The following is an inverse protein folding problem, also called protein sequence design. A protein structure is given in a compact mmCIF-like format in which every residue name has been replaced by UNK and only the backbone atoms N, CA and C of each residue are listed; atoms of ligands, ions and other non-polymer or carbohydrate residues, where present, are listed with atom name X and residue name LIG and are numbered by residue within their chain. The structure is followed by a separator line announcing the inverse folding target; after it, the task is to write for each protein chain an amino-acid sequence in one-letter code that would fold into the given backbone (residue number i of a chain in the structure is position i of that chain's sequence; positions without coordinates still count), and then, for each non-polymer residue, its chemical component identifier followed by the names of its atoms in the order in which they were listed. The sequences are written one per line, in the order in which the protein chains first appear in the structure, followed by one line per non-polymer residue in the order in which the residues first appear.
data_IF_884716710833
#
_entry.id   IF_884716710833
#
_cell.length_a   1.000
_cell.length_b   1.000
_cell.length_c   1.000
_cell.angle_alpha   90.00
_cell.angle_beta   90.00
_cell.angle_gamma   90.00
#
_symmetry.space_group_name_H-M   'P 1'
#
loop_
_entity.id
_entity.type
_entity.pdbx_description
1 polymer ?
#
# COMPACT_ATOMS: atom_id res chain seq x y z
N UNK A 1 -37.70 11.11 27.41
CA UNK A 1 -37.09 9.76 26.48
C UNK A 1 -35.96 10.57 25.94
N UNK A 2 -34.58 9.99 26.84
CA UNK A 2 -33.01 9.91 25.70
C UNK A 2 -33.45 9.62 24.96
N UNK A 3 -32.59 10.55 23.30
CA UNK A 3 -32.33 9.95 22.22
C UNK A 3 -30.82 9.06 22.42
N UNK A 4 -31.04 8.27 22.61
CA UNK A 4 -29.51 7.46 22.55
C UNK A 4 -28.92 7.29 21.23
N UNK A 5 -28.04 8.60 20.88
CA UNK A 5 -27.33 8.67 19.95
C UNK A 5 -25.95 7.68 19.73
N UNK A 6 -26.15 6.56 19.48
CA UNK A 6 -25.38 5.81 18.85
C UNK A 6 -24.62 6.51 18.11
N UNK A 7 -23.14 6.99 17.98
CA UNK A 7 -22.28 7.46 17.06
C UNK A 7 -22.00 6.49 16.24
N UNK A 8 -22.81 6.48 14.94
CA UNK A 8 -22.16 5.28 13.90
C UNK A 8 -21.04 5.60 13.50
N UNK A 9 -19.91 4.01 14.20
CA UNK A 9 -18.90 4.04 14.08
C UNK A 9 -18.59 4.07 12.05
N UNK A 10 -18.15 4.68 12.13
CA UNK A 10 -17.35 5.03 10.42
C UNK A 10 -16.54 3.76 10.34
N UNK A 11 -16.86 2.90 9.56
CA UNK A 11 -15.85 1.84 8.80
C UNK A 11 -15.20 2.38 7.70
N UNK A 12 -13.95 2.66 7.86
CA UNK A 12 -13.26 2.95 6.84
C UNK A 12 -12.96 2.64 5.55
N UNK A 13 -12.88 1.02 5.85
CA UNK A 13 -12.78 0.25 4.51
C UNK A 13 -13.70 -0.35 3.84
N UNK A 14 -14.67 0.13 4.12
CA UNK A 14 -16.32 0.15 3.93
C UNK A 14 -16.55 1.60 3.18
N UNK A 15 -15.79 2.45 3.67
CA UNK A 15 -16.30 3.62 3.24
C UNK A 15 -15.62 3.74 2.06
N UNK A 16 -14.46 2.98 1.45
CA UNK A 16 -13.56 2.35 0.26
C UNK A 16 -14.39 1.47 -0.56
N UNK A 17 -15.15 0.40 -0.55
CA UNK A 17 -16.11 -0.01 -0.90
C UNK A 17 -15.54 -1.44 -0.62
N UNK A 18 -14.44 -1.62 0.17
CA UNK A 18 -13.60 -3.03 0.74
C UNK A 18 -14.85 -3.69 1.82
N UNK A 19 -15.70 -4.24 1.13
CA UNK A 19 -17.10 -4.99 2.16
C UNK A 19 -16.46 -6.35 3.07
N UNK A 20 -16.85 -6.68 4.32
CA UNK A 20 -16.57 -8.02 4.98
C UNK A 20 -14.95 -7.42 5.62
N UNK A 21 -14.54 -6.35 5.50
CA UNK A 21 -12.97 -6.25 5.93
C UNK A 21 -12.64 -5.36 6.94
N UNK A 22 -14.28 -4.84 7.69
CA UNK A 22 -14.60 -3.97 8.71
C UNK A 22 -13.63 -3.94 9.91
N UNK A 23 -12.90 -5.02 10.02
CA UNK A 23 -12.32 -5.83 10.92
C UNK A 23 -10.64 -5.20 11.21
N UNK A 24 -10.59 -4.84 9.97
CA UNK A 24 -8.97 -4.45 9.46
C UNK A 24 -8.91 -3.20 9.86
N UNK A 25 -9.90 -2.14 9.91
CA UNK A 25 -10.23 -1.11 10.26
C UNK A 25 -8.72 -0.24 10.57
N UNK A 26 -8.70 -0.68 12.48
CA UNK A 26 -7.50 -0.59 13.48
C UNK A 26 -5.71 -0.86 13.01
N UNK A 27 -6.07 -1.72 12.28
CA UNK A 27 -4.51 -2.39 12.13
C UNK A 27 -4.09 -1.41 11.06
N UNK A 28 -5.05 -1.33 9.66
CA UNK A 28 -4.96 -0.71 8.62
C UNK A 28 -4.19 0.68 9.22
N UNK A 29 -5.02 1.16 9.89
CA UNK A 29 -4.47 2.57 10.75
C UNK A 29 -3.75 2.87 10.86
N UNK A 30 -3.11 2.18 11.68
CA UNK A 30 -2.11 2.06 12.66
C UNK A 30 -0.81 1.80 12.13
N UNK A 31 -0.96 1.03 11.33
CA UNK A 31 0.51 0.76 10.39
C UNK A 31 0.46 2.07 9.31
N UNK A 32 -1.01 2.68 9.10
CA UNK A 32 -0.62 3.61 8.39
C UNK A 32 0.20 4.94 8.80
N UNK A 33 -0.26 5.04 9.58
CA UNK A 33 0.17 6.67 10.86
C UNK A 33 1.71 6.23 11.62
N UNK A 34 2.06 5.12 11.64
CA UNK A 34 3.26 4.35 12.44
C UNK A 34 4.11 4.60 10.92
N UNK A 35 3.81 4.43 9.49
CA UNK A 35 4.60 3.99 8.64
C UNK A 35 5.51 2.64 8.69
N UNK A 36 4.47 1.50 9.31
CA UNK A 36 5.06 0.51 9.23
C UNK A 36 4.86 -0.09 8.47
N UNK A 37 6.13 -1.40 8.24
CA UNK A 37 5.44 -1.93 6.82
C UNK A 37 4.51 -3.36 7.19
N UNK A 38 3.63 -3.56 6.53
CA UNK A 38 2.11 -4.20 6.17
C UNK A 38 2.84 -6.18 5.54
N UNK A 39 2.06 -6.80 6.15
CA UNK A 39 2.62 -8.16 5.30
C UNK A 39 0.86 -8.87 5.75
N UNK A 40 0.56 -8.91 4.45
CA UNK A 40 -1.34 -9.48 4.02
C UNK A 40 -1.45 -10.67 3.62
N UNK A 41 -1.58 -11.57 4.47
CA UNK A 41 -2.00 -13.05 4.40
C UNK A 41 -3.31 -13.25 3.83
N UNK A 42 -3.33 -14.60 3.04
CA UNK A 42 -5.46 -14.87 3.16
C UNK A 42 -4.70 -15.35 1.66
N UNK A 43 -6.08 -16.45 1.92
CA UNK A 43 -6.19 -17.30 0.49
C UNK A 43 -6.54 -15.80 -0.97
N UNK A 44 -6.37 -16.71 -1.89
CA UNK A 44 -6.27 -16.26 -3.21
C UNK A 44 -7.66 -15.79 -3.56
N UNK A 45 -7.88 -14.32 -3.71
CA UNK A 45 -9.28 -13.65 -4.03
C UNK A 45 -9.85 -13.04 -2.53
N UNK A 46 -9.10 -13.21 -1.76
CA UNK A 46 -9.34 -12.29 -0.81
C UNK A 46 -9.50 -10.49 -0.45
N UNK A 47 -9.24 -9.62 -1.74
CA UNK A 47 -9.06 -8.49 -2.09
C UNK A 47 -7.62 -7.86 -1.58
N UNK A 48 -6.67 -8.39 -1.21
CA UNK A 48 -5.40 -8.12 -1.02
C UNK A 48 -4.81 -6.75 -1.54
N UNK A 49 -4.51 -7.58 -2.94
CA UNK A 49 -4.17 -5.89 -3.69
C UNK A 49 -4.86 -5.13 -3.86
N UNK A 50 -6.43 -5.24 -3.89
CA UNK A 50 -7.73 -4.29 -4.22
C UNK A 50 -7.46 -2.97 -3.01
N UNK A 51 -7.02 -3.69 -1.44
CA UNK A 51 -7.20 -3.10 -0.34
C UNK A 51 -5.72 -2.07 -0.66
N UNK A 52 -4.87 -2.42 -1.21
CA UNK A 52 -3.68 -1.46 -1.24
C UNK A 52 -4.43 -0.42 -2.17
N UNK A 53 -4.86 -0.87 -2.92
CA UNK A 53 -4.85 -0.36 -4.67
C UNK A 53 -5.61 1.17 -3.92
N UNK A 54 -7.37 0.72 -3.13
CA UNK A 54 -8.09 1.64 -3.11
C UNK A 54 -7.43 2.66 -1.33
N UNK A 55 -6.79 1.99 -0.84
CA UNK A 55 -6.10 2.97 0.26
C UNK A 55 -4.84 3.71 -0.69
N UNK A 56 -4.00 3.41 -1.53
CA UNK A 56 -3.12 4.34 -2.35
C UNK A 56 -4.19 5.46 -3.07
N UNK A 57 -5.05 5.35 -3.40
CA UNK A 57 -5.85 6.08 -4.74
C UNK A 57 -6.40 7.21 -3.32
N UNK A 58 -7.24 6.75 -2.55
CA UNK A 58 -7.79 7.31 -1.21
C UNK A 58 -6.91 8.76 -0.82
N UNK A 59 -5.56 8.30 -0.26
CA UNK A 59 -4.20 8.95 -0.14
C UNK A 59 -3.70 9.62 -1.20
N UNK A 60 -4.03 9.49 -2.60
CA UNK A 60 -3.43 10.02 -4.20
C UNK A 60 -1.98 9.33 -3.39
N UNK A 61 -1.12 8.30 -3.22
CA UNK A 61 -0.20 7.89 -3.46
C UNK A 61 0.09 7.36 -4.51
N UNK A 62 1.50 7.56 -5.44
CA UNK A 62 1.99 6.84 -6.49
C UNK A 62 2.33 5.42 -5.69
N UNK A 63 1.81 4.65 -6.03
CA UNK A 63 2.55 2.85 -5.70
C UNK A 63 2.63 1.81 -6.75
N UNK A 64 3.81 1.23 -6.38
CA UNK A 64 4.13 0.02 -7.66
C UNK A 64 4.12 -0.94 -6.66
N UNK A 65 3.35 -1.98 -8.07
CA UNK A 65 2.84 -3.23 -7.87
C UNK A 65 3.94 -3.96 -8.72
N UNK A 66 4.65 -5.05 -7.55
CA UNK A 66 5.61 -5.82 -8.71
C UNK A 66 5.21 -7.47 -8.38
N UNK A 67 5.22 -8.25 -9.20
CA UNK A 67 5.32 -9.51 -8.57
C UNK A 67 6.61 -10.21 -8.03
N UNK A 68 6.57 -10.85 -7.35
CA UNK A 68 7.71 -11.24 -6.29
C UNK A 68 8.80 -12.01 -7.24
N UNK A 69 7.65 -12.72 -7.86
CA UNK A 69 8.34 -14.13 -8.84
C UNK A 69 9.27 -13.76 -10.13
N UNK A 70 8.85 -12.61 -10.38
CA UNK A 70 9.24 -11.61 -11.76
C UNK A 70 10.60 -10.56 -11.34
N UNK A 71 10.46 -9.93 -10.20
CA UNK A 71 11.34 -8.54 -9.74
C UNK A 71 12.66 -9.03 -9.80
N UNK A 72 13.24 -8.42 -10.73
CA UNK A 72 15.07 -8.10 -10.19
C UNK A 72 15.31 -7.21 -9.22
N UNK A 73 16.31 -7.04 -9.34
CA UNK A 73 17.08 -5.76 -8.24
C UNK A 73 17.16 -4.63 -8.63
N UNK A 74 17.76 -4.59 -9.99
CA UNK A 74 17.23 -3.65 -10.81
C UNK A 74 15.97 -2.69 -11.14
N UNK A 75 15.06 -3.55 -11.25
CA UNK A 75 13.61 -3.07 -11.10
C UNK A 75 13.19 -2.30 -9.78
N UNK A 76 13.40 -2.45 -8.59
CA UNK A 76 13.71 -1.89 -7.51
C UNK A 76 15.01 -0.54 -7.10
N UNK A 77 16.29 -0.53 -7.66
CA UNK A 77 17.23 0.32 -7.53
C UNK A 77 17.42 0.96 -8.68
N UNK A 78 17.06 0.28 -9.92
CA UNK A 78 17.28 0.65 -11.48
C UNK A 78 18.58 0.73 -11.89
N UNK A 79 18.91 0.66 -13.03
CA UNK A 79 20.55 0.37 -13.78
C UNK A 79 21.40 1.51 -13.38
N UNK A 80 22.43 0.32 -12.94
CA UNK A 80 23.70 1.03 -12.47
C UNK A 80 24.34 1.27 -13.62
N UNK A 81 24.59 2.65 -13.87
CA UNK A 81 25.46 3.55 -15.26
C UNK A 81 26.59 4.39 -14.42
N UNK A 82 27.92 4.03 -14.80
CA UNK A 82 29.32 5.15 -14.28
C UNK A 82 28.87 6.94 -14.47
N UNK A 83 28.62 7.60 -13.41
CA UNK A 83 28.43 8.71 -13.64
C UNK A 83 29.69 9.16 -14.94
N UNK A 84 29.47 10.59 -15.04
CA UNK A 84 29.81 11.16 -15.86
C UNK A 84 31.45 11.28 -15.91
N UNK A 85 32.13 11.18 -14.26
CA UNK A 85 33.19 11.46 -14.37
C UNK A 85 33.45 10.36 -13.91
N UNK A 86 33.02 9.20 -14.34
CA UNK A 86 33.96 7.69 -13.85
C UNK A 86 34.35 7.13 -12.64
N UNK A 87 33.50 7.90 -11.39
CA UNK A 87 34.28 7.58 -10.10
C UNK A 87 33.30 6.56 -9.63
N UNK A 88 32.23 7.07 -9.84
CA UNK A 88 31.13 6.24 -8.93
C UNK A 88 30.05 5.81 -9.82
N UNK A 89 28.47 5.35 -9.54
CA UNK A 89 27.57 4.59 -10.13
C UNK A 89 26.70 4.94 -10.21
N UNK A 90 25.61 5.91 -10.82
CA UNK A 90 24.51 6.28 -11.00
C UNK A 90 23.23 5.37 -10.90
N UNK A 91 22.40 5.56 -10.53
CA UNK A 91 21.53 4.29 -11.41
C UNK A 91 20.25 4.95 -11.78
N UNK A 92 19.71 4.29 -13.24
CA UNK A 92 18.70 4.97 -13.98
C UNK A 92 17.96 4.10 -13.24
N UNK A 93 16.56 5.40 -12.73
CA UNK A 93 15.34 4.70 -12.51
C UNK A 93 14.18 4.79 -13.59
N UNK A 94 14.04 3.55 -14.30
CA UNK A 94 12.02 3.61 -14.58
C UNK A 94 11.24 4.53 -13.25
N UNK A 95 10.57 5.39 -14.39
CA UNK A 95 9.34 6.24 -13.22
C UNK A 95 8.20 4.79 -12.97
N UNK A 96 7.38 4.89 -12.00
CA UNK A 96 6.77 4.15 -11.38
C UNK A 96 5.41 4.73 -10.75
#
# INVERSE_FOLDING_TARGET
MTKNTLKQRKHLLRSLHLFGLDHLDPVILASLVDESPMLLIGRHGTAKSELLNRIAAALKLKHRHYNASLIAFDDLLGFPVPNPERTALTYLRTEG
#
